data_IF_555115893650
#
_entry.id   IF_555115893650
#
_cell.length_a   1.000
_cell.length_b   1.000
_cell.length_c   1.000
_cell.angle_alpha   90.00
_cell.angle_beta   90.00
_cell.angle_gamma   90.00
#
_symmetry.space_group_name_H-M   'P 1'
#
loop_
_entity.id
_entity.type
_entity.pdbx_description
1 polymer ?
#
# COMPACT_ATOMS: atom_id res chain seq x y z
N UNK A 1 13.40 18.14 3.72
CA UNK A 1 12.30 17.33 3.50
C UNK A 1 11.12 18.07 3.66
N UNK A 2 9.84 17.53 2.94
CA UNK A 2 8.89 18.54 2.66
C UNK A 2 8.72 18.37 4.68
N UNK A 3 8.01 19.62 4.74
CA UNK A 3 7.65 19.49 6.44
C UNK A 3 6.15 18.79 6.08
N UNK A 4 5.73 17.91 7.21
CA UNK A 4 4.66 17.34 7.22
C UNK A 4 3.69 18.31 7.54
N UNK A 5 2.44 18.20 7.27
CA UNK A 5 1.53 19.28 7.05
C UNK A 5 0.65 18.91 8.03
N UNK A 6 -0.69 19.51 8.42
CA UNK A 6 -1.63 19.07 9.73
C UNK A 6 -2.09 16.95 9.43
N UNK A 7 -2.18 17.18 7.79
CA UNK A 7 -3.07 16.38 7.48
C UNK A 7 -2.62 14.70 7.55
N UNK A 8 -0.68 15.17 7.59
CA UNK A 8 0.22 14.02 7.46
C UNK A 8 0.54 13.75 8.77
N UNK A 9 0.29 14.55 9.71
CA UNK A 9 0.46 14.14 11.24
C UNK A 9 -0.56 13.74 11.78
N UNK A 10 -2.09 13.94 11.19
CA UNK A 10 -3.27 13.05 11.96
C UNK A 10 -3.10 11.85 11.14
N UNK A 11 -2.71 11.85 9.50
CA UNK A 11 -2.63 10.10 9.89
C UNK A 11 -1.72 9.66 10.13
N UNK A 12 -0.42 10.08 10.73
CA UNK A 12 0.38 8.98 11.48
C UNK A 12 -0.68 8.87 12.35
N UNK A 13 -0.70 9.90 13.64
CA UNK A 13 -1.53 9.62 14.80
C UNK A 13 -2.73 8.45 14.80
N UNK A 14 -3.46 8.56 13.48
CA UNK A 14 -4.25 7.20 13.15
C UNK A 14 -4.04 6.08 13.17
N UNK A 15 -2.55 6.11 12.34
CA UNK A 15 -2.14 4.68 12.24
C UNK A 15 -1.43 4.42 13.50
N UNK A 16 -1.23 4.99 14.34
CA UNK A 16 -0.38 5.32 15.86
C UNK A 16 -1.53 4.53 16.65
N UNK A 17 -2.69 4.82 16.64
CA UNK A 17 -4.34 4.71 17.28
C UNK A 17 -4.17 3.34 16.72
N UNK A 18 -4.68 2.84 15.85
CA UNK A 18 -5.05 1.51 14.74
C UNK A 18 -4.27 0.67 15.32
N UNK A 19 -2.58 0.32 15.29
CA UNK A 19 -1.70 -0.29 16.04
C UNK A 19 -1.89 -0.81 17.48
N UNK A 20 -2.11 0.68 18.07
CA UNK A 20 -2.63 0.40 19.59
C UNK A 20 -3.48 -0.47 20.04
N UNK A 21 -4.63 -0.12 19.09
CA UNK A 21 -6.02 -0.68 19.24
C UNK A 21 -6.19 -2.37 18.87
N UNK A 22 -5.13 -2.58 17.50
CA UNK A 22 -4.54 -3.59 17.03
C UNK A 22 -4.12 -4.80 18.17
N UNK A 23 -3.24 -4.12 19.17
CA UNK A 23 -2.65 -4.69 20.24
C UNK A 23 -3.65 -5.28 21.00
N UNK A 24 -4.58 -4.33 21.57
CA UNK A 24 -5.90 -4.14 23.02
C UNK A 24 -6.94 -5.04 22.20
N UNK A 25 -6.88 -5.56 21.06
CA UNK A 25 -8.63 -6.28 20.81
C UNK A 25 -7.70 -7.91 20.56
N UNK A 26 -6.07 -8.11 20.45
CA UNK A 26 -5.36 -9.12 20.35
C UNK A 26 -5.33 -9.59 21.59
N UNK A 27 -6.34 -10.90 21.92
CA UNK A 27 -6.08 -11.57 22.80
C UNK A 27 -4.70 -12.51 22.47
N UNK A 28 -3.95 -12.66 23.70
CA UNK A 28 -2.79 -13.36 23.54
C UNK A 28 -2.70 -14.84 24.01
N UNK A 29 -4.28 -14.81 24.43
CA UNK A 29 -4.78 -17.00 24.54
C UNK A 29 -5.23 -17.66 23.69
N UNK A 30 -3.90 -17.92 22.71
CA UNK A 30 -3.79 -19.09 22.48
C UNK A 30 -2.78 -20.30 21.72
N UNK A 31 -2.26 -21.05 21.95
CA UNK A 31 -1.56 -22.09 20.66
C UNK A 31 -1.87 -21.83 19.72
N UNK A 32 -1.96 -20.79 18.60
CA UNK A 32 -1.80 -22.01 16.88
C UNK A 32 -0.76 -22.12 16.84
N UNK A 33 -1.39 -23.40 16.82
CA UNK A 33 -0.14 -24.41 16.20
C UNK A 33 0.04 -23.51 14.30
N UNK A 34 1.00 -22.24 14.28
CA UNK A 34 1.86 -21.88 13.61
C UNK A 34 1.88 -22.72 12.52
N UNK A 35 1.45 -23.00 11.49
CA UNK A 35 2.23 -23.94 10.20
C UNK A 35 2.58 -22.84 9.26
N UNK A 36 4.11 -22.70 9.51
CA UNK A 36 4.93 -21.92 9.18
C UNK A 36 4.89 -22.02 7.88
N UNK A 37 5.14 -23.27 7.13
CA UNK A 37 4.82 -23.56 5.60
C UNK A 37 3.65 -23.17 4.83
N UNK A 38 2.45 -22.99 5.72
CA UNK A 38 1.40 -22.52 4.92
C UNK A 38 1.46 -21.02 4.76
N UNK A 39 1.98 -20.13 5.96
CA UNK A 39 1.72 -18.65 5.91
C UNK A 39 3.01 -18.24 5.11
N UNK A 40 4.59 -18.59 4.67
CA UNK A 40 4.97 -18.39 3.75
C UNK A 40 4.39 -18.49 2.31
N UNK A 41 3.94 -19.77 1.91
CA UNK A 41 3.45 -19.83 0.80
C UNK A 41 2.09 -18.91 0.38
N UNK A 42 1.83 -18.81 1.69
CA UNK A 42 0.80 -18.08 1.13
C UNK A 42 0.79 -16.35 1.25
N UNK A 43 2.30 -15.74 2.27
CA UNK A 43 3.12 -14.85 1.87
C UNK A 43 3.25 -14.46 0.38
N UNK A 44 4.23 -15.21 0.15
CA UNK A 44 4.41 -15.59 -1.58
C UNK A 44 3.43 -15.09 -2.71
N UNK A 45 2.53 -16.20 -2.61
CA UNK A 45 1.28 -15.98 -3.13
C UNK A 45 0.57 -14.06 -3.29
N UNK A 46 0.46 -13.89 -2.09
CA UNK A 46 -0.45 -12.62 -1.98
C UNK A 46 0.49 -11.68 -2.54
N UNK A 47 1.96 -11.29 -1.68
CA UNK A 47 2.95 -10.66 -2.57
C UNK A 47 2.87 -10.71 -3.66
N UNK A 48 3.26 -11.69 -4.76
CA UNK A 48 3.28 -12.11 -6.11
C UNK A 48 1.64 -11.21 -7.15
N UNK A 49 0.70 -11.59 -6.01
CA UNK A 49 -0.51 -11.30 -6.68
C UNK A 49 -0.26 -9.79 -6.68
N UNK A 50 -0.37 -9.14 -5.62
CA UNK A 50 -0.46 -7.45 -5.46
C UNK A 50 0.35 -6.72 -6.49
N UNK A 51 1.96 -7.35 -6.24
CA UNK A 51 2.69 -6.71 -7.57
C UNK A 51 2.34 -7.03 -9.00
N UNK A 52 1.89 -8.06 -9.40
CA UNK A 52 1.43 -8.18 -10.51
C UNK A 52 -0.07 -7.49 -11.35
N UNK A 53 -0.82 -8.09 -10.25
CA UNK A 53 -2.61 -7.53 -10.25
C UNK A 53 -2.49 -5.87 -9.87
N UNK A 54 -1.57 -4.92 -9.28
CA UNK A 54 -2.01 -3.41 -8.89
C UNK A 54 -1.97 -2.78 -10.21
N UNK A 55 -0.29 -2.88 -10.67
CA UNK A 55 -0.55 -2.40 -12.12
C UNK A 55 -1.11 -2.81 -13.40
N UNK A 56 -1.29 -3.99 -13.23
CA UNK A 56 -2.81 -4.19 -14.54
C UNK A 56 -4.04 -3.85 -14.08
N UNK A 57 -4.26 -3.27 -12.61
CA UNK A 57 -5.66 -3.08 -12.88
C UNK A 57 -5.66 -1.53 -13.21
N UNK A 58 -4.69 -1.00 -12.28
CA UNK A 58 -4.43 0.54 -12.96
C UNK A 58 -4.01 1.09 -13.95
N UNK A 59 -3.44 0.11 -15.12
CA UNK A 59 -3.06 0.11 -16.43
C UNK A 59 -5.17 -0.24 -17.15
N UNK A 60 -5.27 -1.06 -16.50
CA UNK A 60 -7.19 -1.16 -17.43
C UNK A 60 -7.65 -0.41 -17.02
N UNK A 61 -7.61 0.82 -15.73
CA UNK A 61 -8.59 1.76 -15.61
C UNK A 61 -8.19 2.83 -16.54
N UNK A 62 -6.79 2.96 -16.12
CA UNK A 62 -6.26 3.94 -16.92
C UNK A 62 -6.76 4.28 -18.70
N UNK A 63 -7.26 3.23 -19.40
CA UNK A 63 -8.31 2.97 -20.75
C UNK A 63 -9.33 3.69 -20.64
N UNK A 64 -10.13 3.93 -19.69
CA UNK A 64 -11.09 4.14 -18.83
C UNK A 64 -11.02 5.86 -19.05
N UNK A 65 -10.26 6.38 -19.20
CA UNK A 65 -9.32 7.62 -19.41
C UNK A 65 -9.25 8.36 -17.63
N UNK A 66 -9.32 7.61 -16.59
CA UNK A 66 -8.76 7.67 -15.31
C UNK A 66 -7.26 8.21 -15.14
N UNK A 67 -6.69 9.41 -15.17
CA UNK A 67 -5.46 9.69 -14.90
C UNK A 67 -5.18 9.45 -13.15
N UNK A 68 -4.03 8.89 -12.55
CA UNK A 68 -3.78 8.44 -11.53
C UNK A 68 -1.94 9.41 -10.99
N UNK A 69 -2.96 10.21 -10.46
CA UNK A 69 -1.77 11.21 -9.41
C UNK A 69 -0.64 10.47 -8.38
N UNK A 70 0.39 10.59 -8.84
CA UNK A 70 1.15 10.00 -7.46
C UNK A 70 0.81 10.80 -6.47
N UNK A 71 1.04 9.15 -5.49
CA UNK A 71 0.01 9.55 -3.97
C UNK A 71 1.66 10.87 -3.59
N UNK A 72 1.08 11.55 -2.68
CA UNK A 72 1.37 12.33 -1.56
C UNK A 72 0.89 11.98 -0.02
N UNK A 73 1.67 11.67 0.78
CA UNK A 73 1.73 11.82 1.77
C UNK A 73 0.67 12.87 2.90
N UNK A 74 1.05 14.05 2.50
CA UNK A 74 0.18 14.96 2.79
C UNK A 74 -1.10 15.41 2.37
N UNK A 75 -1.53 14.73 1.37
CA UNK A 75 -2.82 14.63 1.09
C UNK A 75 -3.87 13.53 1.90
N UNK A 76 -5.35 14.42 2.04
CA UNK A 76 -6.18 13.60 2.40
C UNK A 76 -6.26 12.02 2.14
N UNK A 77 -6.51 10.97 2.45
CA UNK A 77 -6.05 9.54 1.83
C UNK A 77 -7.71 9.11 1.29
N UNK A 78 -8.49 9.96 2.12
CA UNK A 78 -10.04 9.27 1.30
C UNK A 78 -10.63 10.03 1.14
N UNK A 79 -10.97 10.35 -0.34
CA UNK A 79 -11.23 11.38 -1.02
C UNK A 79 -11.98 10.14 -2.39
N UNK A 80 -13.42 11.34 -2.88
CA UNK A 80 -14.43 10.63 -3.99
C UNK A 80 -13.23 10.96 -5.35
N UNK A 81 -12.34 11.92 -5.43
CA UNK A 81 -11.49 11.56 -6.75
C UNK A 81 -11.21 10.35 -7.17
N UNK A 82 -11.05 9.72 -8.10
CA UNK A 82 -10.56 8.42 -8.61
C UNK A 82 -8.72 8.56 -9.26
N UNK A 83 -8.63 9.82 -9.82
CA UNK A 83 -7.22 10.43 -9.50
C UNK A 83 -6.49 10.28 -8.86
N UNK A 84 -6.76 10.21 -7.31
CA UNK A 84 -5.90 10.14 -6.28
C UNK A 84 -6.27 9.32 -5.33
N UNK A 85 -6.89 7.78 -6.20
CA UNK A 85 -6.99 6.40 -4.93
C UNK A 85 -5.83 6.29 -4.55
N UNK A 86 -4.50 6.36 -5.31
CA UNK A 86 -3.04 5.78 -4.59
C UNK A 86 -2.95 6.57 -3.43
N UNK A 87 -3.44 7.73 -2.87
CA UNK A 87 -3.47 8.14 -1.31
C UNK A 87 -4.06 7.37 -0.71
N UNK A 88 -4.90 6.10 -0.49
CA UNK A 88 -5.75 5.86 -0.32
C UNK A 88 -4.75 4.96 -0.04
N UNK A 89 -4.37 3.63 -0.61
CA UNK A 89 -3.68 3.03 -0.77
C UNK A 89 -2.33 2.67 -0.26
N UNK A 90 -1.97 4.06 -0.77
CA UNK A 90 -0.55 4.65 0.44
C UNK A 90 -0.46 4.63 1.80
N UNK A 91 -2.11 5.00 2.14
CA UNK A 91 -2.40 5.03 3.79
C UNK A 91 -2.86 3.35 4.54
N UNK A 92 -3.28 2.60 3.42
CA UNK A 92 -3.33 1.53 4.08
C UNK A 92 -1.94 0.51 3.75
N UNK A 93 -1.04 0.84 3.14
CA UNK A 93 0.23 0.13 2.94
C UNK A 93 0.76 0.56 4.04
N UNK A 94 0.95 1.86 4.47
CA UNK A 94 1.63 2.19 5.81
C UNK A 94 1.25 1.98 6.50
N UNK A 95 -0.48 1.69 7.01
CA UNK A 95 -1.12 1.18 8.31
C UNK A 95 -0.72 -0.62 8.42
N UNK A 96 -0.56 -1.48 7.37
CA UNK A 96 -0.37 -2.86 7.22
C UNK A 96 1.07 -2.98 7.91
N UNK A 97 2.23 -2.00 7.29
CA UNK A 97 2.95 -2.55 7.79
C UNK A 97 3.38 -2.30 8.87
N UNK A 98 3.23 -1.30 9.37
CA UNK A 98 3.26 -0.90 10.71
C UNK A 98 2.84 -1.62 11.82
N UNK A 99 1.20 -1.66 11.36
CA UNK A 99 0.67 -2.86 12.26
C UNK A 99 1.09 -4.46 12.48
N UNK A 100 1.51 -4.97 11.21
CA UNK A 100 2.25 -6.27 11.24
C UNK A 100 3.20 -6.44 11.59
N UNK A 101 4.55 -5.38 11.56
CA UNK A 101 5.60 -5.42 12.19
C UNK A 101 5.50 -5.26 13.41
N UNK A 102 5.08 -4.32 14.28
CA UNK A 102 4.69 -4.25 15.60
C UNK A 102 4.21 -5.48 16.46
N UNK A 103 3.22 -5.86 15.81
CA UNK A 103 2.42 -6.75 16.25
C UNK A 103 3.64 -7.98 16.07
N UNK A 104 4.36 -8.37 15.17
CA UNK A 104 5.19 -9.35 15.20
C UNK A 104 6.31 -9.27 16.22
N UNK A 105 6.93 -8.26 16.20
CA UNK A 105 8.18 -7.58 17.14
C UNK A 105 7.31 -8.54 19.06
N UNK A 106 6.08 -7.43 18.99
CA UNK A 106 5.92 -7.86 20.09
C UNK A 106 5.08 -8.96 20.72
N UNK A 107 4.73 -10.17 19.53
CA UNK A 107 3.91 -11.72 19.81
C UNK A 107 5.87 -12.20 19.76
N UNK A 108 6.39 -11.68 19.38
CA UNK A 108 8.12 -12.80 18.86
C UNK A 108 8.76 -12.52 20.83
N UNK A 109 8.38 -11.07 21.28
CA UNK A 109 9.29 -10.99 22.72
C UNK A 109 8.28 -11.43 23.23
N UNK A 110 6.67 -11.19 23.52
CA UNK A 110 5.95 -11.78 25.10
C UNK A 110 6.15 -13.13 25.08
N UNK A 111 5.17 -14.27 23.48
CA UNK A 111 4.96 -15.50 23.20
C UNK A 111 6.15 -16.20 22.90
N UNK A 112 7.50 -15.29 22.49
CA UNK A 112 8.69 -16.16 21.89
C UNK A 112 8.35 -17.32 20.60
N UNK A 113 7.36 -16.91 19.74
CA UNK A 113 6.40 -17.87 18.76
C UNK A 113 6.21 -16.54 17.50
N UNK A 114 6.47 -17.23 16.47
CA UNK A 114 6.42 -15.99 15.31
C UNK A 114 4.97 -15.71 14.77
N UNK A 115 4.80 -14.74 14.52
CA UNK A 115 3.68 -14.63 14.29
C UNK A 115 2.90 -14.70 12.70
N UNK A 116 2.70 -15.46 12.07
CA UNK A 116 2.55 -15.77 10.80
C UNK A 116 1.00 -14.96 9.96
N UNK A 117 0.66 -14.85 10.98
CA UNK A 117 -0.74 -13.90 10.40
C UNK A 117 -0.41 -12.30 10.28
N UNK A 118 0.45 -11.76 11.60
CA UNK A 118 0.90 -10.35 11.37
C UNK A 118 2.12 -10.10 10.72
N UNK A 119 2.78 -11.10 10.36
CA UNK A 119 3.62 -11.02 9.31
C UNK A 119 2.85 -11.14 7.58
N UNK A 120 2.13 -11.95 7.56
CA UNK A 120 1.34 -11.88 6.59
C UNK A 120 0.77 -10.01 6.11
N UNK A 121 0.23 -9.87 7.28
CA UNK A 121 0.14 -8.23 7.21
C UNK A 121 0.92 -7.24 6.63
N UNK A 122 2.02 -7.31 7.37
CA UNK A 122 3.39 -6.24 6.85
C UNK A 122 3.82 -6.70 5.43
N UNK A 123 3.72 -8.04 5.04
CA UNK A 123 4.34 -8.53 3.90
C UNK A 123 3.19 -7.92 2.48
N UNK A 124 1.81 -7.78 2.86
CA UNK A 124 0.45 -7.68 2.38
C UNK A 124 0.61 -5.69 1.93
N UNK A 125 0.88 -5.19 3.57
CA UNK A 125 1.25 -3.65 2.71
C UNK A 125 2.71 -3.68 2.17
N UNK A 126 3.41 -4.29 2.22
CA UNK A 126 5.00 -3.96 1.78
C UNK A 126 4.42 -4.47 -0.06
N UNK A 127 4.07 -5.50 -0.14
CA UNK A 127 3.64 -5.72 -1.51
C UNK A 127 2.55 -4.90 -2.28
N UNK A 128 1.51 -4.02 -1.75
CA UNK A 128 0.45 -3.18 -1.95
C UNK A 128 1.29 -1.98 -2.07
N UNK A 129 2.25 -1.52 -1.63
CA UNK A 129 3.23 -0.44 -1.79
C UNK A 129 4.53 -0.03 -2.84
N UNK A 130 4.59 -1.15 -3.00
CA UNK A 130 5.91 -1.98 -4.37
C UNK A 130 4.91 -1.82 -5.31
N UNK A 131 3.54 -2.47 -5.72
CA UNK A 131 3.09 -2.64 -6.70
C UNK A 131 2.32 -1.25 -7.05
N UNK A 132 1.70 -0.49 -6.12
CA UNK A 132 1.81 0.92 -6.33
C UNK A 132 3.04 1.90 -6.96
N UNK A 133 3.70 1.70 -6.65
CA UNK A 133 5.14 2.48 -7.15
C UNK A 133 5.58 2.08 -8.84
N UNK A 134 5.24 0.51 -8.73
CA UNK A 134 5.17 -0.01 -9.96
C UNK A 134 4.20 0.45 -11.43
N UNK A 135 2.98 0.61 -10.54
CA UNK A 135 1.74 1.13 -11.21
C UNK A 135 2.06 2.77 -11.58
N UNK A 136 2.21 3.52 -11.09
CA UNK A 136 2.77 4.97 -11.18
C UNK A 136 4.05 4.60 -12.23
N UNK A 137 4.92 4.18 -12.16
CA UNK A 137 5.92 4.11 -13.11
C UNK A 137 5.80 3.40 -14.38
N UNK A 138 4.44 2.64 -14.38
CA UNK A 138 4.52 2.19 -16.00
C UNK A 138 3.09 3.33 -16.82
N UNK A 139 2.44 3.91 -15.69
CA UNK A 139 1.59 4.77 -16.45
C UNK A 139 2.29 6.19 -16.86
N UNK A 140 3.34 6.70 -15.95
CA UNK A 140 4.19 7.58 -15.94
C UNK A 140 4.78 7.20 -17.52
N UNK A 141 5.10 6.12 -17.77
CA UNK A 141 6.23 5.34 -19.10
C UNK A 141 5.28 5.91 -20.21
N UNK A 142 4.19 5.40 -20.40
CA UNK A 142 2.89 5.76 -21.27
C UNK A 142 2.55 7.11 -21.62
N UNK A 143 2.45 7.86 -20.56
CA UNK A 143 2.02 8.86 -20.96
C UNK A 143 3.05 9.97 -21.45
N UNK A 144 4.89 9.67 -21.42
CA UNK A 144 5.95 10.02 -21.98
C UNK A 144 5.99 9.48 -23.87
N UNK A 145 5.43 8.27 -24.09
CA UNK A 145 5.35 7.84 -25.31
C UNK A 145 4.08 8.43 -26.14
N UNK A 146 2.98 8.55 -25.40
CA UNK A 146 1.81 9.71 -26.22
C UNK A 146 2.30 10.95 -26.48
N UNK A 147 2.96 11.61 -25.56
CA UNK A 147 3.72 12.83 -25.72
C UNK A 147 4.81 12.94 -26.95
N UNK A 148 5.45 11.73 -27.38
CA UNK A 148 6.42 11.85 -28.48
C UNK A 148 5.70 11.33 -29.54
N UNK A 149 4.29 10.53 -29.70
CA UNK A 149 3.90 10.56 -31.05
C UNK A 149 2.31 11.06 -31.54
N UNK A 150 2.54 12.31 -30.59
CA UNK A 150 1.76 13.61 -31.42
C UNK A 150 3.06 14.50 -31.87
N UNK A 151 3.03 14.81 -32.88
CA UNK A 151 4.20 15.66 -33.59
C UNK A 151 3.08 16.91 -33.09
N UNK A 152 3.82 17.99 -33.02
CA UNK A 152 3.40 19.65 -32.59
C UNK A 152 2.28 20.06 -33.93
N UNK A 153 0.86 19.50 -34.22
CA UNK A 153 0.27 20.13 -34.95
C UNK A 153 0.22 21.56 -34.67
N UNK A 154 1.10 22.56 -34.92
CA UNK A 154 1.22 23.84 -34.73
C UNK A 154 0.10 23.98 -35.91
N UNK A 155 -1.04 24.48 -35.32
CA UNK A 155 -2.07 24.99 -36.12
C UNK A 155 -2.28 26.62 -36.12
N UNK A 156 -1.52 27.07 -36.55
CA UNK A 156 -1.69 29.00 -36.84
C UNK A 156 -3.03 29.01 -37.59
N UNK A 157 -3.94 29.62 -36.72
CA UNK A 157 -5.28 30.78 -37.73
C UNK A 157 -6.04 31.42 -36.31
#
# INVERSE_FOLDING_TARGET
MKNWNNIGKIKSLVIFILCILSIIIKDFEKKSETNYDFYIGIIIVIFLFNILFFPLITKFWSLFGNAFDKPNWNENPITFKSSKSFNFFQFIAFWFMSAGLINVLLFGIINQQFDGENALLFFGGLSLFIGMKISVKWLNKGAKEKSKTLPLTKSQK
#
